data_IF_921469624460
#
_entry.id   IF_921469624460
#
_cell.length_a   1.000
_cell.length_b   1.000
_cell.length_c   1.000
_cell.angle_alpha   90.00
_cell.angle_beta   90.00
_cell.angle_gamma   90.00
#
_symmetry.space_group_name_H-M   'P 1'
#
loop_
_entity.id
_entity.type
_entity.pdbx_description
1 polymer ?
#
# COMPACT_ATOMS: atom_id res chain seq x y z
N UNK A 1 2.92 21.84 28.28
CA UNK A 1 1.82 20.88 29.16
C UNK A 1 1.47 21.53 30.07
N UNK A 2 1.73 22.64 30.57
CA UNK A 2 1.58 23.39 31.73
C UNK A 2 0.03 24.10 31.52
N UNK A 3 -0.19 25.01 30.39
CA UNK A 3 -0.73 25.55 29.76
C UNK A 3 -2.24 24.49 29.15
N UNK A 4 -2.29 23.07 29.23
CA UNK A 4 -3.33 22.33 28.71
C UNK A 4 -3.60 21.63 30.61
N UNK A 5 -2.47 21.77 31.60
CA UNK A 5 -3.44 21.47 32.66
C UNK A 5 -4.38 22.48 33.66
N UNK A 6 -4.15 23.41 32.79
CA UNK A 6 -5.02 24.60 33.22
C UNK A 6 -7.16 24.87 32.91
N UNK A 7 -6.97 23.93 31.43
CA UNK A 7 -8.44 23.31 31.21
C UNK A 7 -8.75 22.15 32.16
N UNK A 8 -8.38 21.38 32.72
CA UNK A 8 -8.50 20.20 32.90
C UNK A 8 -8.65 20.13 33.95
N UNK A 9 -8.16 21.23 35.14
CA UNK A 9 -8.43 20.86 36.82
C UNK A 9 -9.23 21.68 37.10
N UNK A 10 -9.83 22.42 36.51
CA UNK A 10 -10.87 23.57 36.83
C UNK A 10 -12.19 22.30 37.87
N UNK A 11 -12.38 21.68 36.94
CA UNK A 11 -13.50 20.73 37.23
C UNK A 11 -13.17 19.63 38.62
N UNK A 12 -12.26 19.39 39.07
CA UNK A 12 -11.82 18.53 40.79
C UNK A 12 -11.60 19.25 41.62
N UNK A 13 -10.94 20.39 41.44
CA UNK A 13 -11.04 21.35 42.25
C UNK A 13 -12.41 22.41 42.91
N UNK A 14 -13.34 22.60 41.64
CA UNK A 14 -14.51 23.36 42.41
C UNK A 14 -15.52 23.09 43.22
N UNK A 15 -15.64 21.46 42.93
CA UNK A 15 -16.69 20.94 43.68
C UNK A 15 -16.20 20.21 45.12
N UNK A 16 -14.48 20.34 45.02
CA UNK A 16 -13.78 20.24 46.91
C UNK A 16 -13.97 21.83 47.79
N UNK A 17 -14.01 22.43 47.23
CA UNK A 17 -14.21 23.90 48.03
C UNK A 17 -15.35 24.35 48.19
N UNK A 18 -16.32 23.87 47.23
CA UNK A 18 -17.50 24.35 47.56
C UNK A 18 -17.99 22.89 48.61
N UNK A 19 -17.75 22.23 48.77
CA UNK A 19 -18.16 21.16 49.94
C UNK A 19 -17.49 21.19 51.70
N UNK A 20 -16.26 22.70 51.75
CA UNK A 20 -15.81 22.63 52.36
C UNK A 20 -15.93 23.76 53.64
N UNK A 21 -17.14 24.63 53.07
CA UNK A 21 -17.64 25.58 53.55
C UNK A 21 -18.55 25.66 55.19
N UNK A 22 -18.37 24.43 55.61
CA UNK A 22 -19.12 23.93 56.68
C UNK A 22 -18.03 24.25 57.67
N UNK A 23 -18.38 25.15 58.59
CA UNK A 23 -17.95 25.70 59.89
C UNK A 23 -16.67 25.15 61.17
N UNK A 24 -15.83 26.22 61.05
CA UNK A 24 -15.02 25.89 62.09
C UNK A 24 -16.11 26.85 63.58
N UNK A 25 -16.48 25.41 63.64
CA UNK A 25 -17.28 24.87 65.30
C UNK A 25 -16.14 24.84 66.11
N UNK A 26 -15.75 25.95 66.82
CA UNK A 26 -15.06 25.97 68.32
C UNK A 26 -15.90 24.26 68.93
N UNK A 27 -15.06 23.60 68.78
CA UNK A 27 -15.50 21.93 69.37
C UNK A 27 -15.06 21.93 70.68
N UNK A 28 -15.99 22.16 71.86
CA UNK A 28 -15.89 21.51 72.78
C UNK A 28 -15.45 20.95 73.97
N UNK A 29 -14.02 20.67 73.54
CA UNK A 29 -13.28 19.16 74.30
C UNK A 29 -14.00 18.83 75.66
N UNK A 30 -14.43 19.35 76.34
CA UNK A 30 -14.55 19.25 77.38
C UNK A 30 -15.16 17.92 78.08
N UNK A 31 -15.69 17.01 77.41
CA UNK A 31 -16.52 15.58 76.94
C UNK A 31 -15.66 14.25 76.57
N UNK A 32 -14.30 14.91 76.18
CA UNK A 32 -13.96 13.57 75.45
C UNK A 32 -12.76 12.90 76.51
N UNK A 33 -12.74 11.48 76.38
CA UNK A 33 -11.89 10.78 76.62
C UNK A 33 -10.80 10.63 76.29
N UNK A 34 -9.98 10.46 77.47
CA UNK A 34 -8.00 10.28 76.86
C UNK A 34 -7.64 9.66 75.27
N UNK A 35 -8.70 8.84 75.07
CA UNK A 35 -8.33 7.95 73.41
C UNK A 35 -9.30 9.11 72.22
N UNK A 36 -10.08 9.88 72.91
CA UNK A 36 -11.13 10.42 71.89
C UNK A 36 -9.93 11.85 71.55
N UNK A 37 -9.60 12.29 72.48
CA UNK A 37 -8.00 13.43 72.43
C UNK A 37 -7.37 13.30 71.44
N UNK A 38 -6.74 12.01 71.74
CA UNK A 38 -5.71 11.86 70.81
C UNK A 38 -5.91 11.61 69.26
N UNK A 39 -7.29 11.01 69.00
CA UNK A 39 -7.35 10.63 67.82
C UNK A 39 -7.93 12.05 66.74
N UNK A 40 -8.13 12.85 67.99
CA UNK A 40 -9.05 14.06 67.35
C UNK A 40 -7.73 15.22 67.32
N UNK A 41 -6.71 15.45 68.54
CA UNK A 41 -5.61 16.27 67.91
C UNK A 41 -4.82 15.26 66.93
N UNK A 42 -4.68 13.91 65.88
CA UNK A 42 -4.15 13.14 64.89
C UNK A 42 -4.91 14.27 64.02
N UNK A 43 -6.08 13.68 64.02
CA UNK A 43 -6.75 14.26 62.35
C UNK A 43 -6.62 15.61 62.62
N UNK A 44 -6.12 16.54 63.61
CA UNK A 44 -5.96 18.09 63.03
C UNK A 44 -4.44 18.27 62.72
N UNK A 45 -3.71 17.29 63.29
CA UNK A 45 -2.30 17.65 62.67
C UNK A 45 -2.46 16.93 61.30
N UNK A 46 -3.16 15.76 60.95
CA UNK A 46 -3.38 15.53 59.41
C UNK A 46 -3.92 16.80 58.50
N UNK A 47 -4.62 17.57 58.88
CA UNK A 47 -5.31 18.38 58.11
C UNK A 47 -4.39 19.74 57.51
N UNK A 48 -4.03 20.22 59.12
CA UNK A 48 -2.52 20.96 59.56
C UNK A 48 -1.25 20.27 58.52
N UNK A 49 -1.02 19.55 58.24
CA UNK A 49 -0.02 18.54 57.67
C UNK A 49 -0.58 18.90 55.76
N UNK A 50 -1.51 18.71 55.45
CA UNK A 50 -2.42 18.64 54.41
C UNK A 50 -2.47 20.25 54.00
N UNK A 51 -3.06 21.17 54.28
CA UNK A 51 -3.12 22.53 54.69
C UNK A 51 -1.77 23.19 53.81
N UNK A 52 -0.63 22.97 54.57
CA UNK A 52 0.55 23.09 54.78
C UNK A 52 1.62 23.19 53.12
N UNK A 53 1.21 21.59 52.71
CA UNK A 53 1.33 21.24 51.20
C UNK A 53 0.50 21.76 50.77
N UNK A 54 -0.69 21.84 50.74
CA UNK A 54 -1.21 22.70 49.99
C UNK A 54 -0.82 24.47 49.65
N UNK A 55 -0.32 25.11 50.87
CA UNK A 55 0.04 26.18 50.69
C UNK A 55 1.56 26.17 50.01
N UNK A 56 2.08 25.24 50.12
CA UNK A 56 3.80 25.00 49.67
C UNK A 56 3.45 25.05 47.99
N UNK A 57 2.43 24.25 47.65
CA UNK A 57 2.49 23.64 46.16
C UNK A 57 1.79 25.26 45.39
N UNK A 58 0.88 25.78 46.34
CA UNK A 58 -0.12 26.95 45.49
C UNK A 58 0.95 28.29 45.61
N UNK A 59 1.99 28.24 46.56
CA UNK A 59 3.06 29.73 46.45
C UNK A 59 3.90 29.64 45.17
N UNK A 60 4.54 28.27 45.11
CA UNK A 60 5.49 27.68 43.82
C UNK A 60 4.40 28.00 42.63
N UNK A 61 3.20 27.67 42.15
CA UNK A 61 2.64 27.61 41.39
C UNK A 61 1.79 29.46 40.90
N UNK A 62 1.98 30.22 42.64
CA UNK A 62 1.61 31.92 42.42
C UNK A 62 3.20 32.15 41.92
N UNK A 63 3.99 32.10 42.34
CA UNK A 63 5.30 32.82 41.83
C UNK A 63 5.48 32.88 40.28
N UNK A 64 5.89 31.11 40.30
CA UNK A 64 5.79 30.69 38.58
C UNK A 64 4.41 32.12 37.28
N UNK A 65 3.19 32.14 38.26
CA UNK A 65 2.08 32.83 37.23
C UNK A 65 2.46 34.19 37.77
N UNK A 66 3.32 34.91 38.81
CA UNK A 66 4.01 35.86 38.69
C UNK A 66 4.74 36.23 37.69
N UNK A 67 5.59 35.49 37.49
CA UNK A 67 7.15 35.14 36.32
C UNK A 67 6.42 35.76 34.90
N UNK A 68 5.56 34.57 34.76
CA UNK A 68 4.51 35.14 33.51
C UNK A 68 4.04 36.34 33.36
N UNK A 69 3.47 36.53 33.94
CA UNK A 69 2.73 37.97 34.18
C UNK A 69 3.81 39.75 33.86
N UNK A 70 5.11 38.85 34.82
CA UNK A 70 6.19 40.12 34.38
C UNK A 70 6.48 40.06 32.78
N UNK A 71 6.77 38.60 32.67
CA UNK A 71 7.43 38.36 30.98
C UNK A 71 6.39 39.01 29.89
N UNK A 72 4.97 39.06 30.03
CA UNK A 72 4.53 39.88 29.51
C UNK A 72 4.46 41.56 29.37
N UNK A 73 4.75 41.78 30.76
CA UNK A 73 5.39 43.50 30.39
C UNK A 73 6.61 43.28 29.70
N UNK A 74 7.40 42.45 29.84
CA UNK A 74 8.35 42.90 29.29
C UNK A 74 8.30 42.77 28.03
N UNK A 75 7.82 41.71 27.49
CA UNK A 75 7.07 41.39 25.66
C UNK A 75 6.51 42.89 25.11
N UNK A 76 5.49 43.77 26.13
CA UNK A 76 5.03 44.49 25.72
C UNK A 76 5.68 45.77 26.13
N UNK A 77 6.36 46.41 26.90
CA UNK A 77 7.49 47.16 26.98
C UNK A 77 8.45 47.09 25.90
N UNK A 78 8.49 46.18 25.51
CA UNK A 78 9.89 45.61 24.54
C UNK A 78 10.28 47.24 23.86
N UNK A 79 11.50 48.02 23.16
CA UNK A 79 11.52 48.73 22.25
C UNK A 79 11.45 48.13 20.81
N UNK A 80 10.08 49.17 19.95
CA UNK A 80 10.10 49.08 19.04
C UNK A 80 11.12 48.00 17.57
N UNK A 81 12.42 48.61 18.11
CA UNK A 81 13.36 47.69 17.00
C UNK A 81 13.37 45.83 17.69
N UNK A 82 13.31 46.03 18.66
CA UNK A 82 13.04 44.24 18.93
C UNK A 82 12.02 44.00 19.07
N UNK A 83 10.87 44.80 18.98
CA UNK A 83 9.61 44.01 18.86
C UNK A 83 9.21 43.68 17.83
N UNK A 84 9.50 44.36 16.39
CA UNK A 84 9.70 44.14 15.36
C UNK A 84 10.38 42.77 14.98
N UNK A 85 11.37 42.36 15.48
CA UNK A 85 12.00 41.00 15.26
C UNK A 85 11.70 40.10 15.80
N UNK A 86 10.81 40.40 17.02
CA UNK A 86 10.37 38.92 17.99
C UNK A 86 8.50 39.14 16.80
N UNK A 87 8.48 40.11 16.18
CA UNK A 87 6.98 39.91 15.64
C UNK A 87 7.46 38.92 14.59
N UNK A 88 8.34 39.46 13.70
CA UNK A 88 9.00 38.74 12.24
C UNK A 88 9.20 37.13 13.15
N UNK A 89 9.99 36.91 13.91
CA UNK A 89 10.53 35.40 14.38
C UNK A 89 9.12 34.80 15.11
N UNK A 90 8.69 35.34 15.23
CA UNK A 90 7.24 34.87 15.86
C UNK A 90 6.06 34.15 14.77
N UNK A 91 6.63 35.00 14.03
CA UNK A 91 5.51 34.61 12.59
C UNK A 91 6.06 33.80 11.87
N UNK A 92 7.03 33.68 11.99
CA UNK A 92 8.07 32.61 11.33
C UNK A 92 8.20 31.10 11.62
N UNK A 93 8.00 31.35 13.33
CA UNK A 93 7.35 30.03 14.11
C UNK A 93 6.53 29.96 13.99
N UNK A 94 5.69 30.20 14.27
CA UNK A 94 3.70 29.78 13.64
C UNK A 94 3.52 29.18 12.20
N UNK A 95 4.40 29.95 11.19
CA UNK A 95 4.23 29.84 9.74
C UNK A 95 4.60 28.17 9.45
N UNK A 96 5.27 27.70 10.10
CA UNK A 96 6.68 26.60 10.25
C UNK A 96 6.22 25.41 11.09
N UNK A 97 5.36 26.01 12.01
CA UNK A 97 4.70 24.92 13.28
C UNK A 97 3.39 24.48 12.59
N UNK A 98 2.62 25.57 11.71
CA UNK A 98 1.57 24.77 10.84
C UNK A 98 2.07 24.27 9.31
N UNK A 99 2.84 24.62 8.78
CA UNK A 99 3.05 23.45 7.68
C UNK A 99 3.94 22.11 8.01
N UNK A 100 4.48 21.97 9.23
CA UNK A 100 4.77 21.11 10.07
C UNK A 100 3.80 19.98 10.43
N UNK A 101 2.63 20.62 11.02
CA UNK A 101 1.42 19.75 11.27
C UNK A 101 0.56 19.39 10.14
N UNK A 102 0.76 20.12 8.93
CA UNK A 102 0.21 19.92 7.69
C UNK A 102 0.90 18.30 7.15
N UNK A 103 1.97 19.01 7.08
CA UNK A 103 3.13 17.72 6.55
C UNK A 103 3.34 16.46 7.39
N UNK A 104 3.05 16.08 8.73
CA UNK A 104 3.06 15.39 9.95
C UNK A 104 2.29 14.13 9.72
N UNK A 105 0.67 14.08 8.91
CA UNK A 105 0.28 13.03 8.56
C UNK A 105 0.33 12.82 7.20
N UNK A 106 1.20 11.84 6.45
CA UNK A 106 1.40 11.26 5.50
C UNK A 106 0.33 10.01 5.57
N UNK A 107 -0.07 9.81 4.80
CA UNK A 107 -1.19 8.33 4.75
C UNK A 107 0.04 7.70 4.11
N UNK A 108 0.45 6.62 5.12
CA UNK A 108 1.17 5.40 4.69
C UNK A 108 0.85 5.32 3.68
N UNK A 109 1.15 5.20 2.61
CA UNK A 109 0.85 4.81 0.95
C UNK A 109 1.59 3.12 0.69
N UNK A 110 2.71 2.90 1.44
CA UNK A 110 3.35 1.83 1.40
C UNK A 110 3.73 1.70 3.11
N UNK A 111 3.66 -0.17 2.98
CA UNK A 111 4.11 -0.36 4.37
C UNK A 111 5.86 -0.13 4.71
N UNK A 112 6.45 -0.36 5.70
CA UNK A 112 7.56 -0.02 6.06
C UNK A 112 8.52 -1.14 5.33
N UNK A 113 8.13 -2.37 5.15
CA UNK A 113 8.78 -3.30 4.28
C UNK A 113 8.95 -3.07 2.96
N UNK A 114 7.82 -2.93 2.23
CA UNK A 114 8.42 -2.36 0.99
C UNK A 114 8.67 -1.18 0.88
N UNK A 115 8.68 -0.28 1.21
CA UNK A 115 9.37 1.24 1.27
C UNK A 115 10.90 0.95 1.38
N UNK A 116 11.54 -0.04 2.54
CA UNK A 116 12.69 -0.48 2.22
C UNK A 116 13.46 -1.59 1.53
N UNK A 117 12.74 -1.87 0.51
CA UNK A 117 12.36 -3.01 -0.67
C UNK A 117 12.78 -1.80 -1.51
N UNK A 118 12.05 -0.72 -1.85
CA UNK A 118 12.27 0.39 -3.11
C UNK A 118 13.59 0.85 -2.57
N UNK A 119 14.16 1.30 -1.79
CA UNK A 119 14.86 2.00 -1.27
C UNK A 119 15.98 1.07 -1.77
N UNK A 120 16.34 -0.02 -1.43
CA UNK A 120 17.59 -1.19 -1.90
C UNK A 120 17.70 -0.88 -3.15
N UNK A 121 16.45 -0.75 -4.03
CA UNK A 121 16.71 -1.13 -5.15
C UNK A 121 16.73 0.32 -6.32
N UNK A 122 16.82 1.83 -5.57
CA UNK A 122 16.32 3.01 -6.14
C UNK A 122 17.49 3.16 -7.47
N UNK A 123 18.59 2.34 -7.28
CA UNK A 123 19.46 2.97 -8.12
C UNK A 123 19.20 2.38 -9.43
N UNK A 124 18.67 0.79 -9.30
CA UNK A 124 18.44 -0.46 -10.10
C UNK A 124 17.26 -0.19 -11.13
N UNK A 125 16.42 0.62 -10.48
CA UNK A 125 14.79 0.55 -10.92
C UNK A 125 14.76 0.96 -12.36
N UNK A 126 15.71 1.88 -12.95
CA UNK A 126 14.74 1.95 -14.68
C UNK A 126 15.42 1.37 -15.27
N UNK A 127 16.34 0.20 -15.13
CA UNK A 127 16.63 -0.82 -15.52
C UNK A 127 15.86 -1.94 -15.27
N UNK A 128 15.17 -2.29 -14.02
CA UNK A 128 14.02 -3.56 -13.81
C UNK A 128 12.94 -2.90 -14.72
N UNK A 129 12.63 -2.00 -14.21
CA UNK A 129 11.37 -1.62 -15.33
C UNK A 129 11.42 -2.21 -16.16
N UNK A 130 12.29 -1.24 -17.00
CA UNK A 130 12.81 -1.73 -18.55
C UNK A 130 12.81 -3.32 -18.69
N UNK A 131 13.26 -3.74 -18.54
CA UNK A 131 13.78 -5.52 -18.43
C UNK A 131 12.69 -6.07 -18.04
N UNK A 132 12.05 -5.66 -16.97
CA UNK A 132 10.37 -6.24 -16.41
C UNK A 132 9.12 -6.32 -17.55
N UNK A 133 9.34 -5.02 -18.05
CA UNK A 133 8.18 -4.85 -19.28
C UNK A 133 8.73 -5.94 -20.26
N UNK A 134 10.01 -6.00 -20.64
CA UNK A 134 10.47 -6.51 -21.85
C UNK A 134 10.17 -8.25 -21.67
N UNK A 135 10.58 -9.21 -20.46
CA UNK A 135 9.68 -10.68 -19.94
C UNK A 135 8.60 -10.45 -20.20
N UNK A 136 7.58 -9.23 -19.81
CA UNK A 136 6.64 -9.79 -19.69
C UNK A 136 5.57 -9.70 -21.40
N UNK A 137 6.39 -8.48 -22.13
CA UNK A 137 5.99 -9.45 -23.70
C UNK A 137 6.90 -10.25 -24.41
N UNK A 138 8.12 -10.60 -24.04
CA UNK A 138 8.65 -11.93 -24.39
C UNK A 138 7.32 -12.92 -23.66
N UNK A 139 7.53 -13.12 -22.67
CA UNK A 139 6.05 -14.16 -22.36
C UNK A 139 4.42 -13.69 -23.06
N UNK A 140 4.55 -12.88 -23.25
CA UNK A 140 2.97 -12.70 -23.98
C UNK A 140 2.99 -13.27 -25.35
N UNK A 141 4.41 -13.20 -26.43
CA UNK A 141 4.56 -13.46 -27.57
C UNK A 141 4.92 -14.84 -27.40
N UNK A 142 5.56 -15.71 -26.51
CA UNK A 142 5.60 -17.05 -26.70
C UNK A 142 4.52 -17.48 -26.26
N UNK A 143 3.65 -16.63 -25.41
CA UNK A 143 2.11 -17.51 -25.24
C UNK A 143 1.34 -17.20 -26.22
N UNK A 144 1.30 -16.26 -26.86
CA UNK A 144 0.56 -16.38 -28.19
C UNK A 144 1.01 -17.48 -29.09
N UNK A 145 2.34 -17.48 -29.53
CA UNK A 145 2.83 -18.91 -30.38
C UNK A 145 2.87 -19.84 -30.08
N UNK A 146 2.79 -20.23 -28.37
CA UNK A 146 1.99 -21.25 -28.26
C UNK A 146 0.87 -21.66 -28.54
N UNK A 147 -0.35 -21.17 -28.27
CA UNK A 147 -1.68 -20.87 -28.94
C UNK A 147 -1.95 -21.36 -30.58
N UNK A 148 -1.25 -20.51 -31.06
CA UNK A 148 -1.35 -20.61 -32.51
C UNK A 148 -0.87 -22.03 -33.13
N UNK A 149 0.14 -22.32 -32.21
CA UNK A 149 1.25 -23.72 -33.33
C UNK A 149 0.50 -25.28 -32.68
N UNK A 150 -0.29 -24.98 -31.10
CA UNK A 150 -1.25 -25.76 -30.44
C UNK A 150 -1.98 -25.77 -31.93
N UNK A 151 -3.20 -24.83 -32.26
CA UNK A 151 -4.23 -25.08 -33.26
C UNK A 151 -3.69 -25.59 -34.15
N UNK A 152 -2.61 -24.90 -34.93
CA UNK A 152 -2.05 -25.50 -36.38
C UNK A 152 -2.04 -27.45 -36.39
N UNK A 153 -1.07 -27.82 -35.15
CA UNK A 153 -1.25 -29.15 -34.61
C UNK A 153 -2.10 -29.87 -35.04
N UNK A 154 -3.23 -29.38 -34.10
CA UNK A 154 -4.60 -30.19 -33.78
C UNK A 154 -5.42 -29.91 -35.55
N UNK A 155 -5.43 -28.90 -36.06
CA UNK A 155 -6.11 -28.91 -37.40
C UNK A 155 -4.81 -30.14 -38.53
N UNK A 156 -3.82 -29.97 -38.78
CA UNK A 156 -2.87 -31.29 -39.25
C UNK A 156 -3.32 -32.49 -38.70
N UNK A 157 -3.85 -32.47 -37.46
CA UNK A 157 -4.34 -33.80 -36.98
C UNK A 157 -5.32 -34.59 -37.36
N UNK A 158 -6.69 -33.45 -37.07
CA UNK A 158 -7.42 -33.23 -37.90
C UNK A 158 -7.74 -33.86 -39.22
N UNK A 159 -6.67 -33.37 -40.12
CA UNK A 159 -6.30 -33.46 -41.94
C UNK A 159 -6.41 -34.92 -42.15
N UNK A 160 -5.12 -35.09 -41.13
CA UNK A 160 -4.33 -36.58 -41.04
C UNK A 160 -5.20 -37.74 -40.97
N UNK A 161 -6.32 -37.61 -39.61
CA UNK A 161 -7.46 -38.53 -39.30
C UNK A 161 -8.09 -38.72 -40.81
N UNK A 162 -8.94 -37.67 -41.20
CA UNK A 162 -9.87 -37.45 -41.86
C UNK A 162 -9.12 -38.10 -43.63
N UNK A 163 -7.82 -38.14 -44.05
CA UNK A 163 -7.17 -38.67 -44.73
C UNK A 163 -6.95 -39.99 -44.92
N UNK A 164 -6.68 -40.65 -44.04
CA UNK A 164 -6.19 -42.53 -43.46
C UNK A 164 -7.81 -42.76 -43.59
N UNK A 165 -8.72 -42.14 -42.97
CA UNK A 165 -10.25 -43.04 -43.09
C UNK A 165 -10.43 -42.32 -44.82
N UNK A 166 -10.11 -41.31 -45.25
CA UNK A 166 -10.38 -41.53 -46.98
C UNK A 166 -9.10 -43.09 -47.56
N UNK A 167 -8.14 -42.98 -46.90
CA UNK A 167 -7.09 -43.91 -47.87
C UNK A 167 -8.05 -45.31 -47.72
N UNK A 168 -8.54 -45.58 -46.42
CA UNK A 168 -9.09 -47.05 -45.70
C UNK A 168 -10.53 -47.24 -46.45
N UNK A 169 -11.28 -46.29 -46.91
CA UNK A 169 -12.19 -46.26 -47.92
C UNK A 169 -12.20 -46.90 -49.43
N UNK A 170 -10.95 -46.03 -49.99
CA UNK A 170 -10.69 -46.42 -51.48
C UNK A 170 -9.73 -48.14 -51.50
N UNK A 171 -9.28 -48.03 -50.08
CA UNK A 171 -8.91 -49.62 -50.21
C UNK A 171 -9.51 -50.41 -50.24
N UNK A 172 -10.74 -50.53 -49.58
CA UNK A 172 -12.17 -51.21 -49.60
C UNK A 172 -12.95 -51.43 -51.04
N UNK A 173 -12.86 -50.34 -51.47
CA UNK A 173 -13.73 -50.15 -53.25
C UNK A 173 -12.64 -50.47 -53.94
N UNK A 174 -11.12 -50.76 -54.00
CA UNK A 174 -10.43 -50.89 -54.62
C UNK A 174 -10.49 -52.48 -54.57
N UNK A 175 -10.34 -52.98 -53.34
CA UNK A 175 -10.79 -54.92 -53.72
C UNK A 175 -11.95 -55.15 -53.67
N UNK A 176 -13.25 -54.57 -53.74
CA UNK A 176 -14.50 -54.79 -54.03
C UNK A 176 -14.39 -54.66 -55.42
N UNK A 177 -13.98 -53.71 -55.98
CA UNK A 177 -13.71 -54.15 -57.84
C UNK A 177 -12.98 -54.61 -57.86
N UNK A 178 -11.50 -55.66 -57.81
CA UNK A 178 -11.10 -56.49 -58.04
C UNK A 178 -11.78 -57.71 -57.94
N UNK A 179 -12.62 -57.83 -56.82
CA UNK A 179 -13.40 -58.79 -56.58
C UNK A 179 -14.29 -59.21 -58.15
N UNK A 180 -15.12 -58.08 -58.17
CA UNK A 180 -16.03 -57.99 -59.23
C UNK A 180 -15.69 -58.33 -60.69
N UNK A 181 -14.31 -57.64 -61.11
CA UNK A 181 -13.30 -57.88 -62.45
C UNK A 181 -13.33 -59.78 -62.35
N UNK A 182 -12.69 -60.47 -61.20
CA UNK A 182 -12.72 -61.95 -61.13
C UNK A 182 -13.98 -62.28 -61.22
N UNK A 183 -15.26 -61.77 -60.67
CA UNK A 183 -16.67 -62.43 -61.05
C UNK A 183 -16.99 -62.35 -62.42
N UNK A 184 -16.94 -61.11 -63.02
CA UNK A 184 -16.70 -60.75 -64.66
C UNK A 184 -15.99 -62.00 -65.25
N UNK A 185 -14.80 -61.85 -65.20
CA UNK A 185 -13.60 -63.01 -65.56
C UNK A 185 -14.55 -64.30 -65.70
N UNK A 186 -14.79 -64.92 -63.97
CA UNK A 186 -14.88 -65.87 -64.62
C UNK A 186 -16.52 -66.49 -65.28
N UNK A 187 -17.37 -65.55 -65.06
CA UNK A 187 -18.80 -65.74 -65.71
C UNK A 187 -18.26 -65.98 -67.39
N UNK A 188 -17.54 -65.19 -67.74
CA UNK A 188 -16.82 -64.57 -68.97
C UNK A 188 -16.35 -66.14 -69.53
N UNK A 189 -15.49 -66.50 -68.85
CA UNK A 189 -14.94 -68.00 -68.78
C UNK A 189 -16.13 -69.22 -69.27
N UNK A 190 -17.08 -69.38 -68.21
CA UNK A 190 -18.12 -70.00 -68.40
C UNK A 190 -19.14 -70.01 -69.55
N UNK A 191 -19.26 -68.49 -69.87
CA UNK A 191 -20.25 -68.32 -70.91
C UNK A 191 -19.43 -69.03 -72.47
N UNK A 192 -18.02 -68.87 -72.83
CA UNK A 192 -16.97 -68.62 -73.61
C UNK A 192 -17.13 -69.98 -74.01
N UNK A 193 -17.18 -71.12 -72.78
CA UNK A 193 -17.07 -72.74 -72.71
C UNK A 193 -18.64 -73.32 -72.95
N UNK A 194 -19.57 -72.35 -72.90
CA UNK A 194 -20.98 -72.75 -72.89
C UNK A 194 -21.63 -72.55 -74.35
N UNK A 195 -20.57 -71.83 -75.26
CA UNK A 195 -21.21 -71.20 -76.61
C UNK A 195 -19.95 -70.58 -77.49
N UNK A 196 -19.39 -71.39 -78.84
CA UNK A 196 -18.36 -71.17 -79.08
C UNK A 196 -18.39 -70.01 -80.00
N UNK A 197 -19.14 -69.32 -80.18
CA UNK A 197 -19.31 -68.04 -81.21
C UNK A 197 -19.01 -67.11 -80.92
N UNK A 198 -17.78 -66.31 -82.16
CA UNK A 198 -16.67 -65.31 -82.22
C UNK A 198 -17.43 -63.89 -81.37
N UNK A 199 -18.95 -63.70 -81.61
CA UNK A 199 -19.72 -62.69 -81.17
C UNK A 199 -19.22 -61.63 -79.62
N UNK A 200 -19.01 -62.80 -78.77
CA UNK A 200 -18.57 -62.24 -77.35
C UNK A 200 -17.79 -61.92 -77.58
N UNK A 201 -16.73 -62.16 -77.96
CA UNK A 201 -15.26 -61.41 -77.90
C UNK A 201 -15.18 -60.33 -77.77
N UNK A 202 -15.30 -59.39 -78.46
CA UNK A 202 -15.69 -58.18 -78.69
C UNK A 202 -16.14 -57.42 -78.01
N UNK A 203 -17.38 -57.71 -77.27
CA UNK A 203 -17.74 -56.99 -75.92
C UNK A 203 -17.09 -57.46 -74.45
N UNK A 204 -16.04 -58.76 -74.58
CA UNK A 204 -15.43 -58.97 -73.45
C UNK A 204 -14.14 -57.87 -73.41
N UNK A 205 -13.83 -57.90 -74.58
CA UNK A 205 -12.84 -56.50 -74.49
C UNK A 205 -12.77 -54.99 -74.46
N UNK A 206 -14.10 -54.64 -74.64
CA UNK A 206 -14.15 -53.58 -74.38
C UNK A 206 -14.76 -53.12 -72.77
N UNK A 207 -15.50 -54.13 -72.42
CA UNK A 207 -15.73 -54.51 -70.58
C UNK A 207 -14.25 -54.49 -70.05
N UNK A 208 -12.96 -55.17 -70.31
CA UNK A 208 -11.57 -55.37 -69.81
C UNK A 208 -10.70 -54.03 -69.86
N UNK A 209 -11.31 -53.25 -71.09
CA UNK A 209 -10.24 -51.73 -71.55
C UNK A 209 -11.44 -51.23 -70.26
N UNK A 210 -12.47 -51.28 -69.91
CA UNK A 210 -13.17 -50.37 -69.22
C UNK A 210 -12.82 -50.47 -67.78
N UNK A 211 -12.80 -51.91 -67.44
CA UNK A 211 -12.38 -52.62 -66.25
C UNK A 211 -10.32 -51.51 -66.05
N UNK A 212 -9.93 -51.92 -66.86
CA UNK A 212 -8.35 -51.49 -66.51
C UNK A 212 -8.21 -49.68 -66.53
N UNK A 213 -9.54 -48.99 -67.45
CA UNK A 213 -9.01 -47.50 -66.94
C UNK A 213 -9.51 -47.27 -65.91
N UNK A 214 -10.40 -47.70 -65.17
CA UNK A 214 -10.78 -47.63 -64.16
C UNK A 214 -10.00 -48.08 -62.83
N UNK A 215 -9.11 -49.16 -62.77
CA UNK A 215 -8.52 -49.52 -61.75
C UNK A 215 -7.53 -48.50 -62.33
N UNK A 216 -6.49 -48.28 -62.96
CA UNK A 216 -5.61 -47.08 -63.33
C UNK A 216 -5.96 -45.86 -62.38
N UNK A 217 -6.77 -45.38 -63.09
CA UNK A 217 -8.13 -44.15 -62.15
C UNK A 217 -8.35 -44.29 -60.61
N UNK A 218 -8.46 -45.59 -59.92
CA UNK A 218 -8.54 -45.84 -58.49
C UNK A 218 -6.98 -46.03 -58.12
N UNK A 219 -6.12 -46.75 -58.72
CA UNK A 219 -4.47 -46.39 -58.68
C UNK A 219 -3.87 -45.47 -58.36
N UNK A 220 -4.42 -44.70 -59.10
CA UNK A 220 -3.75 -42.81 -59.21
C UNK A 220 -4.03 -42.45 -58.09
N UNK A 221 -5.73 -42.48 -57.84
CA UNK A 221 -6.40 -41.36 -56.80
C UNK A 221 -5.91 -42.34 -55.20
N UNK A 222 -5.63 -43.87 -55.24
CA UNK A 222 -5.07 -44.17 -53.99
C UNK A 222 -3.47 -43.30 -53.96
N UNK A 223 -2.25 -43.25 -55.12
CA UNK A 223 -1.35 -43.18 -54.85
C UNK A 223 -0.78 -41.25 -54.15
N UNK A 224 -2.60 -40.80 -54.94
CA UNK A 224 -2.55 -39.10 -54.65
C UNK A 224 -2.65 -39.14 -52.98
N UNK A 225 -3.83 -39.92 -52.76
CA UNK A 225 -4.13 -39.56 -51.13
C UNK A 225 -3.49 -40.27 -50.41
N UNK A 226 -2.33 -41.30 -50.94
CA UNK A 226 -1.42 -41.81 -49.66
C UNK A 226 0.18 -40.68 -50.00
N UNK A 227 0.33 -39.38 -50.90
CA UNK A 227 1.28 -38.49 -50.82
C UNK A 227 0.61 -37.48 -50.27
N UNK A 228 -0.58 -37.26 -49.93
CA UNK A 228 -0.98 -36.66 -49.20
C UNK A 228 -0.91 -36.42 -47.63
N UNK A 229 -1.45 -37.92 -47.12
CA UNK A 229 -0.74 -38.31 -46.03
C UNK A 229 0.36 -38.12 -45.52
N UNK A 230 1.73 -38.68 -46.32
CA UNK A 230 2.37 -38.92 -45.86
C UNK A 230 2.70 -36.93 -45.76
N UNK A 231 2.47 -35.90 -46.63
CA UNK A 231 2.94 -34.55 -46.43
C UNK A 231 2.18 -34.13 -45.45
N UNK A 232 0.89 -34.48 -44.80
CA UNK A 232 0.39 -34.16 -43.85
C UNK A 232 0.55 -34.38 -42.19
N UNK A 233 1.61 -35.96 -42.25
CA UNK A 233 2.40 -36.37 -41.27
C UNK A 233 3.89 -35.86 -40.84
N UNK A 234 4.11 -34.99 -42.30
CA UNK A 234 5.58 -34.11 -42.27
C UNK A 234 5.35 -32.80 -41.21
N UNK A 235 4.47 -32.64 -41.87
CA UNK A 235 3.54 -31.16 -41.30
C UNK A 235 3.03 -31.41 -39.80
N UNK A 236 2.23 -32.71 -39.33
CA UNK A 236 1.98 -32.27 -38.48
C UNK A 236 3.41 -32.94 -36.96
N UNK A 237 4.30 -33.69 -37.67
CA UNK A 237 5.89 -33.93 -36.79
C UNK A 237 6.63 -32.31 -36.71
N UNK A 238 6.88 -32.03 -37.55
CA UNK A 238 7.32 -30.35 -37.58
C UNK A 238 6.66 -29.41 -36.85
N UNK A 239 4.59 -29.08 -36.67
CA UNK A 239 4.15 -28.59 -36.10
C UNK A 239 4.74 -29.17 -34.41
N UNK A 240 4.62 -30.17 -34.36
CA UNK A 240 4.58 -30.75 -32.79
C UNK A 240 5.95 -30.83 -32.13
N UNK A 241 7.33 -30.96 -33.01
CA UNK A 241 8.70 -30.40 -32.45
C UNK A 241 8.80 -29.19 -32.37
N UNK A 242 8.12 -28.09 -33.22
CA UNK A 242 7.83 -26.60 -33.16
C UNK A 242 7.23 -26.30 -31.49
N UNK A 243 6.09 -27.13 -31.51
CA UNK A 243 5.08 -26.85 -29.99
C UNK A 243 6.04 -27.46 -29.05
N UNK A 244 6.95 -28.39 -28.88
CA UNK A 244 7.77 -28.77 -27.77
C UNK A 244 8.59 -27.75 -28.01
N UNK A 245 9.71 -26.94 -28.83
CA UNK A 245 9.94 -25.99 -28.85
C UNK A 245 9.66 -24.98 -28.16
N UNK A 246 8.59 -24.43 -28.58
CA UNK A 246 7.90 -23.10 -27.81
C UNK A 246 7.66 -23.50 -26.65
N UNK A 247 7.01 -24.83 -25.93
CA UNK A 247 6.93 -24.97 -24.34
C UNK A 247 8.20 -24.78 -23.70
N UNK A 248 9.26 -24.73 -23.75
CA UNK A 248 10.03 -25.14 -23.39
C UNK A 248 10.99 -23.31 -22.86
N UNK A 249 10.82 -22.58 -24.32
CA UNK A 249 10.81 -21.58 -23.98
C UNK A 249 9.59 -20.52 -22.68
N UNK A 250 8.52 -21.13 -23.39
CA UNK A 250 6.80 -20.42 -21.97
C UNK A 250 7.24 -21.09 -20.80
N UNK A 251 7.66 -21.94 -20.57
CA UNK A 251 7.92 -22.47 -19.29
C UNK A 251 9.57 -21.26 -18.71
N UNK A 252 10.11 -21.71 -19.34
CA UNK A 252 11.69 -20.41 -19.46
C UNK A 252 11.37 -19.29 -18.95
N UNK A 253 9.78 -18.42 -19.71
CA UNK A 253 9.58 -17.13 -19.41
C UNK A 253 8.66 -16.84 -17.84
N UNK A 254 8.13 -18.17 -17.78
CA UNK A 254 7.41 -18.15 -17.06
C UNK A 254 8.44 -18.19 -15.76
N UNK A 255 9.52 -18.89 -15.29
CA UNK A 255 10.14 -19.15 -14.74
C UNK A 255 10.51 -17.27 -13.85
N UNK A 256 11.38 -16.67 -15.30
CA UNK A 256 12.18 -15.73 -14.98
C UNK A 256 11.08 -14.31 -14.60
N UNK A 257 9.71 -14.66 -15.23
CA UNK A 257 8.77 -13.51 -14.41
C UNK A 257 8.43 -14.04 -13.01
N UNK A 258 8.11 -15.30 -12.94
CA UNK A 258 7.87 -15.88 -11.46
C UNK A 258 8.94 -15.17 -10.66
N UNK A 259 10.49 -15.35 -10.91
CA UNK A 259 11.41 -14.86 -10.14
C UNK A 259 11.35 -13.52 -10.08
N UNK A 260 11.11 -12.46 -11.31
CA UNK A 260 11.33 -11.14 -10.85
C UNK A 260 10.33 -10.32 -10.01
N UNK A 261 8.84 -11.21 -10.28
CA UNK A 261 7.92 -10.55 -9.19
C UNK A 261 8.01 -10.95 -7.94
N UNK A 262 8.68 -12.23 -7.35
CA UNK A 262 8.73 -12.45 -6.68
C UNK A 262 9.96 -11.78 -5.85
N UNK A 263 11.44 -11.34 -6.43
CA UNK A 263 12.01 -10.28 -6.07
C UNK A 263 11.82 -8.92 -5.83
N UNK A 264 10.59 -8.46 -6.69
CA UNK A 264 10.18 -7.15 -6.60
C UNK A 264 8.72 -6.88 -5.40
N UNK A 265 8.20 -8.33 -4.76
CA UNK A 265 6.74 -8.53 -4.27
C UNK A 265 5.81 -7.44 -4.88
N UNK A 266 5.95 -8.12 -6.61
CA UNK A 266 4.88 -7.09 -7.44
C UNK A 266 4.31 -8.45 -8.15
N UNK A 267 2.88 -7.92 -8.92
CA UNK A 267 2.90 -8.86 -9.92
C UNK A 267 2.53 -8.41 -11.47
N UNK A 268 2.99 -7.58 -11.73
CA UNK A 268 3.27 -6.77 -12.92
C UNK A 268 4.19 -5.93 -12.95
N UNK A 269 5.02 -5.33 -14.05
CA UNK A 269 5.68 -3.61 -14.19
C UNK A 269 4.73 -2.76 -13.78
N UNK A 270 3.90 -2.80 -14.30
CA UNK A 270 3.00 -1.69 -13.89
C UNK A 270 2.94 -1.21 -11.85
N UNK A 271 2.46 -2.47 -11.78
CA UNK A 271 2.45 -2.40 -10.06
C UNK A 271 3.39 -1.75 -9.86
N UNK A 272 5.08 -2.48 -9.80
CA UNK A 272 6.06 -1.78 -10.07
C UNK A 272 6.49 -0.89 -9.82
N UNK A 273 6.05 0.16 -10.96
CA UNK A 273 6.11 1.48 -11.49
C UNK A 273 5.41 2.30 -10.65
N UNK A 274 3.81 1.74 -9.87
CA UNK A 274 3.21 2.74 -9.13
C UNK A 274 3.77 2.48 -7.53
N UNK A 275 4.31 1.43 -7.13
CA UNK A 275 4.94 1.49 -5.22
C UNK A 275 6.35 2.02 -5.95
N UNK A 276 6.82 1.62 -6.94
CA UNK A 276 8.55 3.12 -7.05
C UNK A 276 7.70 4.54 -6.57
N UNK A 277 6.53 4.90 -7.51
CA UNK A 277 6.25 6.05 -8.17
C UNK A 277 5.68 6.90 -6.29
N UNK A 278 5.09 5.50 -5.26
CA UNK A 278 4.52 6.12 -4.00
C UNK A 278 5.46 6.37 -3.21
N UNK A 279 6.62 5.27 -3.50
CA UNK A 279 7.99 5.58 -2.69
C UNK A 279 8.92 7.00 -2.93
N UNK A 280 8.89 6.94 -4.08
CA UNK A 280 9.33 8.89 -4.92
C UNK A 280 8.57 9.95 -3.60
N UNK A 281 7.13 9.70 -3.69
CA UNK A 281 6.43 10.67 -3.02
C UNK A 281 6.90 10.69 -1.79
N UNK A 282 6.75 9.33 -0.95
CA UNK A 282 7.07 9.29 0.58
C UNK A 282 8.59 9.77 0.93
N UNK A 283 9.70 9.71 0.02
CA UNK A 283 11.13 10.23 0.34
C UNK A 283 10.79 11.74 0.08
N UNK A 284 9.99 12.29 -1.20
CA UNK A 284 9.80 13.89 -0.92
C UNK A 284 9.27 14.12 0.50
N UNK A 285 8.12 13.74 0.81
CA UNK A 285 7.57 13.90 2.13
C UNK A 285 8.27 14.15 2.91
N UNK A 286 9.27 13.03 3.11
CA UNK A 286 9.61 13.03 4.41
C UNK A 286 11.02 13.92 4.31
N UNK A 287 11.93 13.92 2.98
CA UNK A 287 13.00 15.21 2.88
C UNK A 287 12.00 16.57 3.30
N UNK A 288 11.09 17.24 2.83
CA UNK A 288 10.22 18.32 3.08
C UNK A 288 9.73 17.87 4.68
N UNK A 289 9.57 17.25 5.55
CA UNK A 289 9.11 17.23 7.00
C UNK A 289 10.49 17.44 7.62
N UNK A 290 11.65 17.07 7.43
CA UNK A 290 13.03 17.31 7.56
C UNK A 290 13.49 18.76 7.88
N UNK A 291 13.16 19.15 6.63
CA UNK A 291 13.91 20.17 6.38
C UNK A 291 12.75 21.43 6.80
N UNK A 292 11.38 21.28 7.22
CA UNK A 292 10.77 22.17 7.86
C UNK A 292 11.38 22.23 9.18
N UNK A 293 11.65 21.23 9.75
CA UNK A 293 11.92 20.87 10.91
C UNK A 293 13.07 21.52 11.20
N UNK A 294 14.04 20.90 10.32
CA UNK A 294 15.22 22.30 10.53
C UNK A 294 14.64 23.62 10.82
N UNK A 295 14.55 24.18 9.68
CA UNK A 295 14.07 25.40 9.64
C UNK A 295 12.93 25.91 10.75
N UNK A 296 11.84 25.46 11.44
CA UNK A 296 11.36 25.30 12.70
C UNK A 296 12.22 25.58 14.09
N UNK A 297 12.57 24.56 13.86
CA UNK A 297 14.42 24.64 15.11
C UNK A 297 15.15 25.88 15.11
N UNK A 298 15.67 25.96 14.07
CA UNK A 298 16.33 27.41 13.97
C UNK A 298 15.73 28.72 14.14
N UNK A 299 14.37 28.79 13.70
CA UNK A 299 13.77 29.75 13.90
C UNK A 299 12.98 29.98 15.40
N UNK A 300 13.02 28.51 16.21
CA UNK A 300 12.33 28.76 17.64
C UNK A 300 14.04 29.40 18.19
N UNK A 301 14.74 28.90 17.91
CA UNK A 301 15.98 29.47 18.64
C UNK A 301 16.68 30.65 18.59
N UNK A 302 16.32 31.60 17.27
CA UNK A 302 16.02 32.69 17.42
C UNK A 302 15.09 33.89 17.74
N UNK A 303 14.01 32.91 18.09
CA UNK A 303 13.01 33.57 19.27
C UNK A 303 13.64 33.42 20.38
N UNK A 304 13.84 32.70 20.84
CA UNK A 304 14.24 32.23 21.80
C UNK A 304 15.34 33.50 22.82
N UNK A 305 16.44 33.24 22.00
CA UNK A 305 17.45 34.72 21.68
C UNK A 305 16.95 35.86 21.59
N UNK A 306 15.99 36.30 21.21
CA UNK A 306 15.27 37.84 21.36
C UNK A 306 14.50 37.66 22.19
N UNK A 307 13.94 36.86 23.11
CA UNK A 307 12.95 36.93 24.36
C UNK A 307 14.13 36.64 25.56
N UNK A 308 15.33 36.13 25.35
CA UNK A 308 16.14 36.42 26.42
C UNK A 308 17.36 37.42 26.81
N UNK A 309 17.06 38.25 25.33
CA UNK A 309 17.51 39.45 25.31
C UNK A 309 16.65 40.22 26.17
N UNK A 310 15.79 40.42 26.10
CA UNK A 310 14.25 41.49 26.80
C UNK A 310 14.30 40.73 27.95
N UNK A 311 14.77 39.41 28.61
CA UNK A 311 14.93 39.08 30.13
C UNK A 311 14.09 38.08 30.09
N UNK A 312 12.98 37.52 29.57
CA UNK A 312 12.01 36.75 29.66
C UNK A 312 12.51 35.57 30.33
N UNK A 313 11.74 35.22 31.57
CA UNK A 313 12.56 34.06 32.33
C UNK A 313 11.70 32.01 31.91
N UNK A 314 11.25 32.60 31.09
CA UNK A 314 10.42 31.40 30.83
C UNK A 314 10.16 31.44 29.25
N UNK A 315 11.41 31.28 28.64
CA UNK A 315 11.21 31.12 27.02
C UNK A 315 10.56 30.21 26.54
N UNK A 316 10.98 28.66 27.17
CA UNK A 316 9.61 28.11 26.07
C UNK A 316 8.35 27.79 25.92
N UNK A 317 7.92 28.33 27.25
CA UNK A 317 6.18 28.40 27.26
C UNK A 317 5.68 29.50 26.39
N UNK A 318 6.45 31.00 25.95
CA UNK A 318 6.47 31.60 25.01
C UNK A 318 6.49 31.40 23.35
N UNK A 319 7.38 30.35 23.46
CA UNK A 319 7.60 29.43 21.96
C UNK A 319 5.85 28.59 21.72
N UNK A 320 5.83 28.41 22.89
CA UNK A 320 4.45 27.41 22.58
C UNK A 320 2.75 28.48 22.52
N UNK A 321 2.84 29.51 22.53
CA UNK A 321 2.50 30.85 22.83
C UNK A 321 2.39 31.86 21.69
N UNK A 322 3.23 31.79 20.73
CA UNK A 322 3.63 32.28 19.56
C UNK A 322 2.72 33.44 19.27
N UNK A 323 1.25 32.79 19.20
CA UNK A 323 -0.06 33.50 18.45
C UNK A 323 -0.07 34.83 19.63
N UNK A 324 0.35 34.41 21.06
CA UNK A 324 -0.18 35.48 22.17
C UNK A 324 0.64 37.15 21.79
N UNK A 325 2.26 36.53 21.10
CA UNK A 325 3.08 37.61 20.87
C UNK A 325 2.72 38.17 19.18
N UNK A 326 1.83 37.59 18.74
CA UNK A 326 1.80 38.41 17.29
C UNK A 326 -0.18 39.08 17.66
N UNK A 327 -0.61 38.39 18.31
CA UNK A 327 -1.82 38.90 18.27
C UNK A 327 -2.04 39.85 19.30
N UNK A 328 -2.60 40.83 19.60
CA UNK A 328 -2.77 41.39 20.97
C UNK A 328 -4.12 40.96 21.34
N UNK A 329 -5.12 40.85 21.01
CA UNK A 329 -6.28 39.82 21.55
C UNK A 329 -5.90 39.05 22.66
N UNK A 330 -5.26 38.27 21.64
CA UNK A 330 -4.37 36.62 22.46
C UNK A 330 -4.04 36.96 23.56
N UNK A 331 -2.81 37.90 23.81
CA UNK A 331 -2.02 38.58 24.83
C UNK A 331 -3.09 39.06 25.65
N UNK A 332 -3.74 39.91 25.64
CA UNK A 332 -4.79 40.16 26.36
C UNK A 332 -5.65 38.87 27.26
N UNK A 333 -6.25 38.14 26.38
CA UNK A 333 -6.76 37.16 27.30
C UNK A 333 -5.77 36.04 28.21
N UNK A 334 -4.59 36.04 27.56
CA UNK A 334 -3.61 35.19 28.16
C UNK A 334 -3.46 35.98 29.57
N UNK A 335 -3.36 37.24 29.67
CA UNK A 335 -3.08 38.06 30.54
C UNK A 335 -4.11 37.89 31.61
N UNK A 336 -5.29 38.14 31.28
CA UNK A 336 -6.47 38.24 32.22
C UNK A 336 -6.68 36.80 32.75
N UNK A 337 -6.52 35.46 32.13
CA UNK A 337 -6.51 34.56 32.45
C UNK A 337 -5.46 34.24 33.90
N UNK A 338 -4.24 34.72 33.20
CA UNK A 338 -3.14 34.86 34.44
C UNK A 338 -3.67 35.46 36.03
N UNK A 339 -4.35 36.46 35.52
CA UNK A 339 -4.43 37.36 36.52
C UNK A 339 -5.91 36.86 37.57
N UNK A 340 -7.25 35.92 36.96
CA UNK A 340 -7.35 35.19 37.59
C UNK A 340 -7.13 34.38 38.59
N UNK A 341 -6.12 33.38 37.49
CA UNK A 341 -5.40 32.55 38.44
C UNK A 341 -4.73 33.31 39.40
N UNK A 342 -4.12 33.52 39.12
CA UNK A 342 -2.87 34.51 40.36
C UNK A 342 -4.37 34.52 41.65
N UNK A 343 -5.25 35.56 41.51
CA UNK A 343 -6.35 35.93 42.34
C UNK A 343 -6.74 34.77 42.86
N UNK A 344 -7.07 33.61 42.30
CA UNK A 344 -7.48 32.41 42.89
C UNK A 344 -6.35 31.57 43.73
N UNK A 345 -5.62 31.72 43.46
CA UNK A 345 -4.09 30.88 44.65
C UNK A 345 -3.84 31.67 45.53
N UNK A 346 -4.19 33.32 45.12
CA UNK A 346 -3.87 33.95 46.78
C UNK A 346 -5.05 33.66 47.88
N UNK A 347 -6.62 33.36 46.89
CA UNK A 347 -7.50 33.11 47.93
C UNK A 347 -6.98 31.68 48.48
N UNK A 348 -6.87 30.72 47.82
CA UNK A 348 -6.46 29.55 48.30
C UNK A 348 -5.17 29.67 49.71
N UNK A 349 -4.38 30.26 49.31
CA UNK A 349 -3.46 30.14 50.09
C UNK A 349 -3.61 31.07 51.64
N UNK A 350 -4.33 31.67 51.63
CA UNK A 350 -5.30 32.55 52.61
C UNK A 350 -6.19 31.73 52.89
N UNK A 351 -7.04 31.10 52.52
CA UNK A 351 -8.25 29.87 53.93
C UNK A 351 -7.48 28.64 54.11
N UNK A 352 -6.34 28.53 53.58
CA UNK A 352 -5.26 27.32 54.12
C UNK A 352 -4.94 27.96 55.33
N UNK A 353 -4.07 29.29 54.91
CA UNK A 353 -3.54 29.72 56.42
C UNK A 353 -4.38 29.56 57.30
N UNK A 354 -6.13 30.29 56.92
CA UNK A 354 -6.70 30.05 57.88
C UNK A 354 -7.33 29.00 58.87
N UNK A 355 -6.55 27.82 58.03
CA UNK A 355 -7.30 26.31 58.80
C UNK A 355 -6.00 26.00 59.37
N UNK A 356 -4.57 26.17 59.94
CA UNK A 356 -3.93 26.02 60.30
C UNK A 356 -3.42 26.70 61.64
N UNK A 357 -4.02 28.25 61.53
CA UNK A 357 -4.06 29.41 62.72
C UNK A 357 -5.22 28.76 63.70
#
# INVERSE_FOLDING_TARGET
EIAQCLVGSEMCIRDRVNNTQDNLEEVDTAGFTGSEVGSFVKSQCDIMEEASRYIENAKVEYDSVTDYYEDIQRIENAPEDIKLKLMYAADRVDNLSVDRRIFKSPENKLSNKVYRMMESYEEDFPEALVKLRHDEEDYNTVLKNVRMIKGERSMYRIEANDLVKKQLRIKKYSVLMLALLVGVFVIFLLISAASPDDEHIGMFITVVILALTLSLGLFAYLKSTERKVYVTEVKLNKATALLNKYKIKYVNAVNVLEYEYSKYAVKSAFELEQKFQAYVEMKDEQRKILEITSNLNEAEEELTDILRQLGVIDTHIWIGQVKAILNPKEMVEVRHNLSIRRQKLREQIEYNESRIE
#
